data_IF_037515295905
#
_entry.id   IF_037515295905
#
_cell.length_a   1.000
_cell.length_b   1.000
_cell.length_c   1.000
_cell.angle_alpha   90.00
_cell.angle_beta   90.00
_cell.angle_gamma   90.00
#
_symmetry.space_group_name_H-M   'P 1'
#
loop_
_entity.id
_entity.type
_entity.pdbx_description
1 polymer ?
#
# COMPACT_ATOMS: atom_id res chain seq x y z
N UNK A 1 -20.10 13.73 -11.86
CA UNK A 1 -19.54 12.77 -12.34
C UNK A 1 -20.41 11.47 -11.64
N UNK A 2 -20.41 10.30 -11.93
CA UNK A 2 -21.31 9.52 -11.18
C UNK A 2 -20.10 8.41 -10.73
N UNK A 3 -20.17 7.98 -9.84
CA UNK A 3 -19.07 6.85 -9.33
C UNK A 3 -18.73 5.89 -10.18
N UNK A 4 -19.29 4.95 -11.02
CA UNK A 4 -18.67 4.39 -12.12
C UNK A 4 -17.94 4.97 -12.91
N UNK A 5 -18.02 5.82 -13.74
CA UNK A 5 -17.37 7.32 -14.42
C UNK A 5 -16.07 7.63 -13.43
N UNK A 6 -16.23 8.51 -11.99
CA UNK A 6 -14.98 8.39 -11.49
C UNK A 6 -13.94 6.88 -11.55
N UNK A 7 -14.66 6.00 -11.10
CA UNK A 7 -14.05 4.32 -11.00
C UNK A 7 -13.04 4.46 -12.28
N UNK A 8 -14.08 4.52 -12.96
CA UNK A 8 -13.45 4.08 -14.75
C UNK A 8 -11.78 5.57 -15.00
N UNK A 9 -11.94 6.59 -14.89
CA UNK A 9 -11.18 7.33 -14.77
C UNK A 9 -9.46 7.37 -13.93
N UNK A 10 -10.00 7.19 -12.54
CA UNK A 10 -8.65 6.50 -11.64
C UNK A 10 -8.09 5.00 -12.29
N UNK A 11 -9.23 4.05 -12.69
CA UNK A 11 -8.47 2.94 -13.24
C UNK A 11 -7.73 3.39 -14.73
N UNK A 12 -7.84 4.28 -15.68
CA UNK A 12 -7.10 4.62 -16.73
C UNK A 12 -6.12 5.14 -16.44
N UNK A 13 -6.29 6.53 -15.38
CA UNK A 13 -5.02 7.46 -14.32
C UNK A 13 -4.19 6.63 -14.13
N UNK A 14 -4.12 5.49 -13.66
CA UNK A 14 -3.49 4.42 -12.42
C UNK A 14 -2.82 3.88 -12.99
N UNK A 15 -3.89 2.74 -14.20
CA UNK A 15 -2.85 1.57 -14.96
C UNK A 15 -1.64 1.95 -15.31
N UNK A 16 -1.35 3.22 -16.17
CA UNK A 16 0.45 3.25 -16.32
C UNK A 16 1.57 2.86 -15.39
N UNK A 17 1.08 3.66 -13.86
CA UNK A 17 1.39 3.29 -12.84
C UNK A 17 1.92 2.03 -12.28
N UNK A 18 0.69 1.25 -12.02
CA UNK A 18 0.68 -0.35 -11.93
C UNK A 18 1.16 -1.30 -12.86
N UNK A 19 1.26 -1.00 -13.99
CA UNK A 19 1.63 -1.63 -14.99
C UNK A 19 3.39 -1.82 -14.64
N UNK A 20 3.74 -0.54 -14.41
CA UNK A 20 5.18 -0.17 -14.23
C UNK A 20 5.65 -1.06 -12.73
N UNK A 21 4.54 -0.81 -11.47
CA UNK A 21 5.50 -1.50 -10.61
C UNK A 21 5.40 -2.81 -10.87
N UNK A 22 4.30 -3.89 -11.85
CA UNK A 22 4.36 -5.02 -12.11
C UNK A 22 5.50 -5.42 -12.88
N UNK A 23 5.61 -4.41 -13.44
CA UNK A 23 6.90 -4.61 -14.18
C UNK A 23 8.41 -4.58 -13.73
N UNK A 24 8.14 -3.78 -12.51
CA UNK A 24 9.92 -3.93 -11.70
C UNK A 24 9.48 -4.92 -10.59
N UNK A 25 8.53 -5.87 -10.25
CA UNK A 25 8.51 -6.72 -10.00
C UNK A 25 8.92 -7.84 -10.68
N UNK A 26 9.48 -7.89 -12.12
CA UNK A 26 9.20 -9.14 -12.92
C UNK A 26 10.42 -10.05 -13.00
N UNK A 27 10.92 -10.75 -12.68
CA UNK A 27 12.19 -11.49 -12.68
C UNK A 27 12.30 -11.41 -13.79
N UNK A 28 11.40 -12.82 -14.96
CA UNK A 28 11.81 -12.68 -16.14
C UNK A 28 9.90 -12.33 -16.77
N UNK A 29 9.58 -12.67 -18.13
CA UNK A 29 8.60 -12.26 -19.01
C UNK A 29 7.46 -12.99 -18.41
N UNK A 30 7.72 -14.29 -17.46
CA UNK A 30 6.65 -14.86 -17.11
C UNK A 30 6.43 -15.21 -15.43
N UNK A 31 7.66 -14.79 -14.62
CA UNK A 31 7.55 -14.93 -13.17
C UNK A 31 7.71 -13.42 -12.63
N UNK A 32 7.37 -13.26 -11.83
CA UNK A 32 6.83 -11.98 -11.15
C UNK A 32 7.32 -12.41 -9.34
N UNK A 33 8.01 -11.65 -9.03
CA UNK A 33 8.29 -11.55 -7.75
C UNK A 33 7.22 -10.59 -6.91
N UNK A 34 6.28 -11.70 -6.05
CA UNK A 34 4.99 -11.27 -5.28
C UNK A 34 5.38 -10.25 -4.06
N UNK A 35 6.61 -10.70 -3.43
CA UNK A 35 6.99 -9.60 -2.35
C UNK A 35 7.30 -8.05 -2.80
N UNK A 36 8.29 -8.36 -3.85
CA UNK A 36 8.72 -7.44 -4.44
C UNK A 36 7.23 -6.41 -4.75
N UNK A 37 6.62 -7.11 -5.60
CA UNK A 37 5.25 -6.50 -5.78
C UNK A 37 4.20 -5.73 -4.55
N UNK A 38 4.48 -6.44 -3.37
CA UNK A 38 3.40 -6.02 -2.55
C UNK A 38 4.16 -4.85 -1.51
N UNK A 39 5.29 -4.98 -1.65
CA UNK A 39 6.19 -3.68 -0.85
C UNK A 39 5.76 -2.33 -2.32
N UNK A 40 6.16 -2.70 -3.81
CA UNK A 40 5.82 -1.33 -4.14
C UNK A 40 4.61 -0.92 -4.41
N UNK A 41 3.38 -1.82 -4.26
CA UNK A 41 2.21 -1.23 -3.80
C UNK A 41 1.56 -0.66 -2.92
N UNK A 42 1.88 -1.04 -1.67
CA UNK A 42 1.90 -0.65 -0.50
C UNK A 42 2.40 0.69 -0.16
N UNK A 43 3.70 1.07 -0.92
CA UNK A 43 4.44 2.36 -1.09
C UNK A 43 3.54 3.09 -1.64
N UNK A 44 2.95 2.49 -2.91
CA UNK A 44 2.23 3.59 -3.64
C UNK A 44 1.27 3.78 -2.67
N UNK A 45 0.29 3.37 -2.37
CA UNK A 45 -0.52 3.46 -1.48
C UNK A 45 -0.54 4.33 -0.68
N UNK A 46 0.53 4.30 0.03
CA UNK A 46 0.85 4.86 1.71
C UNK A 46 1.20 6.13 0.74
N UNK A 47 2.08 7.29 -0.35
CA UNK A 47 2.83 8.03 -0.99
C UNK A 47 1.29 8.71 -1.22
N UNK A 48 -0.11 8.04 -1.71
CA UNK A 48 -0.85 8.89 -2.06
C UNK A 48 -1.88 9.03 -1.31
N UNK A 49 -2.07 8.64 0.31
CA UNK A 49 -2.66 8.47 1.11
C UNK A 49 -2.09 10.00 1.76
N UNK A 50 -0.81 9.86 2.03
CA UNK A 50 0.51 11.15 2.65
C UNK A 50 0.15 12.90 1.61
N UNK A 51 -0.31 12.18 0.30
CA UNK A 51 -0.05 13.51 -0.61
C UNK A 51 -0.70 13.74 -1.55
N UNK A 52 -2.10 13.40 -1.56
CA UNK A 52 -3.31 13.00 -2.58
C UNK A 52 -3.09 13.62 -3.34
N UNK A 53 -3.03 15.25 -3.37
CA UNK A 53 -3.34 16.34 -4.59
C UNK A 53 -1.53 16.07 -5.36
N UNK A 54 -0.36 15.31 -5.00
CA UNK A 54 0.67 15.42 -5.90
C UNK A 54 0.27 14.05 -6.81
N UNK A 55 -0.88 13.03 -6.51
CA UNK A 55 -1.45 12.35 -7.44
C UNK A 55 -2.18 12.82 -8.39
N UNK A 56 -2.33 14.51 -8.27
CA UNK A 56 -3.78 15.09 -8.50
C UNK A 56 -5.13 14.47 -8.13
N UNK A 57 -5.22 14.05 -7.20
CA UNK A 57 -6.52 13.53 -6.59
C UNK A 57 -7.27 14.79 -5.06
N UNK A 58 -8.18 13.98 -4.99
CA UNK A 58 -8.80 14.86 -3.71
C UNK A 58 -9.05 13.74 -2.56
N UNK A 59 -9.26 14.41 -1.42
CA UNK A 59 -9.20 13.05 -0.38
C UNK A 59 -10.57 12.03 -0.37
N UNK A 60 -11.48 12.75 -0.91
CA UNK A 60 -12.89 11.79 -1.24
C UNK A 60 -12.95 11.04 -2.28
N UNK A 61 -12.11 10.99 -3.48
CA UNK A 61 -11.69 10.17 -4.30
C UNK A 61 -10.30 8.70 -3.56
N UNK A 62 -10.07 9.00 -2.32
CA UNK A 62 -8.86 7.96 -1.77
C UNK A 62 -9.94 6.12 -1.80
N UNK A 63 -11.06 6.55 -1.67
CA UNK A 63 -12.14 4.91 -1.27
C UNK A 63 -12.25 4.74 -2.68
N UNK A 64 -12.26 5.31 -3.89
CA UNK A 64 -12.65 4.62 -5.11
C UNK A 64 -11.35 4.46 -5.44
N UNK A 65 -10.03 5.33 -5.52
CA UNK A 65 -8.98 4.65 -5.97
C UNK A 65 -8.93 3.70 -5.11
N UNK A 66 -8.35 2.96 -4.34
CA UNK A 66 -8.44 2.09 -3.19
C UNK A 66 -9.38 0.80 -3.49
N UNK A 67 -10.38 0.90 -4.78
CA UNK A 67 -10.86 -0.17 -5.08
C UNK A 67 -10.27 -0.52 -6.29
N UNK A 68 -9.99 0.72 -7.26
CA UNK A 68 -9.34 0.22 -8.39
C UNK A 68 -7.94 -0.63 -7.78
N UNK A 69 -7.10 -0.29 -7.09
CA UNK A 69 -5.46 -0.93 -6.88
C UNK A 69 -6.19 -2.16 -6.27
N UNK A 70 -7.75 -2.31 -5.85
CA UNK A 70 -7.86 -3.85 -5.33
C UNK A 70 -7.92 -4.31 -6.50
N UNK A 71 -8.97 -4.04 -7.21
CA UNK A 71 -9.01 -5.09 -8.78
C UNK A 71 -7.75 -4.70 -9.38
N UNK A 72 -6.96 -4.16 -9.02
CA UNK A 72 -5.48 -4.42 -9.93
C UNK A 72 -4.57 -5.37 -9.38
N UNK A 73 -4.93 -5.19 -7.99
CA UNK A 73 -3.79 -6.40 -7.36
C UNK A 73 -4.25 -7.91 -7.31
N UNK A 74 -5.77 -8.16 -7.27
CA UNK A 74 -6.02 -9.60 -7.67
C UNK A 74 -5.59 -10.32 -8.30
N UNK A 75 -5.69 -10.09 -9.67
CA UNK A 75 -5.13 -10.66 -10.79
C UNK A 75 -3.23 -11.05 -10.90
N UNK A 76 -2.65 -10.10 -10.42
CA UNK A 76 -1.11 -9.96 -10.01
C UNK A 76 -0.82 -11.06 -8.92
N UNK A 77 -1.58 -11.32 -7.57
CA UNK A 77 -1.06 -11.89 -6.57
C UNK A 77 -2.27 -13.26 -6.49
N UNK A 78 -3.13 -13.15 -6.89
CA UNK A 78 -3.93 -14.22 -6.73
C UNK A 78 -5.32 -13.61 -6.01
N UNK A 79 -6.42 -14.73 -6.37
CA UNK A 79 -7.74 -13.78 -5.72
C UNK A 79 -7.90 -13.56 -3.99
N UNK A 80 -8.56 -13.31 -4.28
CA UNK A 80 -8.41 -12.25 -2.41
C UNK A 80 -7.45 -11.57 -1.54
N UNK A 81 -6.92 -11.25 -2.95
CA UNK A 81 -5.40 -10.39 -2.58
C UNK A 81 -5.79 -9.05 -2.61
N UNK A 82 -5.92 -7.95 -1.96
CA UNK A 82 -6.06 -6.83 -1.55
C UNK A 82 -4.74 -6.37 -0.73
N UNK A 83 -4.73 -4.80 -0.92
CA UNK A 83 -4.17 -3.36 -0.36
C UNK A 83 -3.67 -4.10 1.32
N UNK A 84 -5.00 -4.26 1.33
CA UNK A 84 -4.98 -4.66 3.54
C UNK A 84 -4.33 -6.10 3.37
N UNK A 85 -4.12 -7.27 2.91
CA UNK A 85 -3.88 -8.13 3.25
C UNK A 85 -2.33 -8.43 2.37
N UNK A 86 -1.49 -7.33 1.50
CA UNK A 86 -0.35 -6.69 1.76
C UNK A 86 0.06 -6.07 2.68
N UNK A 87 -0.54 -5.21 3.26
CA UNK A 87 0.69 -4.72 4.80
C UNK A 87 0.12 -5.96 5.93
N UNK A 88 -0.79 -6.48 5.72
CA UNK A 88 -0.68 -7.93 6.53
C UNK A 88 0.40 -8.60 6.56
N UNK A 89 0.53 -9.39 5.34
CA UNK A 89 2.08 -9.76 4.96
C UNK A 89 3.60 -9.28 5.19
N UNK A 90 3.30 -7.71 4.78
CA UNK A 90 4.33 -6.33 5.41
C UNK A 90 4.50 -6.94 6.70
N UNK A 91 3.75 -6.80 7.81
CA UNK A 91 3.71 -7.02 9.22
C UNK A 91 4.02 -8.08 9.95
N UNK A 92 4.33 -8.98 8.62
CA UNK A 92 4.83 -10.54 9.41
C UNK A 92 5.52 -10.72 9.05
N UNK A 93 6.50 -11.91 9.47
CA UNK A 93 7.81 -12.57 10.00
C UNK A 93 8.41 -12.19 8.13
N UNK A 94 7.81 -13.17 6.97
CA UNK A 94 8.36 -13.12 5.55
C UNK A 94 8.48 -11.96 5.30
N UNK A 95 7.25 -10.51 5.51
CA UNK A 95 7.20 -9.50 4.94
C UNK A 95 8.86 -8.35 5.36
N UNK A 96 8.61 -9.04 6.73
CA UNK A 96 9.74 -8.32 7.20
C UNK A 96 11.42 -8.48 6.51
N UNK A 97 11.52 -9.75 6.44
CA UNK A 97 12.65 -10.30 5.57
C UNK A 97 12.19 -10.30 4.25
N UNK A 98 10.97 -9.86 3.42
CA UNK A 98 11.39 -9.35 2.26
C UNK A 98 11.72 -7.84 2.34
N UNK A 99 11.10 -6.61 3.29
CA UNK A 99 11.89 -5.44 3.03
C UNK A 99 13.29 -5.53 3.70
N UNK A 100 13.75 -6.48 4.07
CA UNK A 100 15.36 -6.77 4.48
C UNK A 100 15.67 -6.95 2.86
N UNK A 101 15.60 -8.01 2.20
CA UNK A 101 16.10 -8.50 1.22
C UNK A 101 16.28 -7.70 -0.24
N UNK A 102 15.10 -6.73 -0.10
CA UNK A 102 14.67 -4.90 -0.57
C UNK A 102 15.46 -4.38 -0.11
N UNK A 103 16.34 -4.35 0.57
CA UNK A 103 17.32 -3.23 1.25
C UNK A 103 16.19 -1.83 1.34
N UNK A 104 15.20 -2.12 1.63
CA UNK A 104 14.28 -0.78 2.07
C UNK A 104 14.93 -0.04 3.18
N UNK A 105 15.13 1.14 2.91
CA UNK A 105 15.91 2.20 3.84
C UNK A 105 15.16 2.27 5.07
N UNK A 106 15.63 2.60 6.40
CA UNK A 106 14.55 2.28 7.47
C UNK A 106 13.54 3.27 7.72
N UNK A 107 13.84 4.51 7.75
CA UNK A 107 12.46 5.33 7.40
C UNK A 107 11.55 4.80 6.36
N UNK A 108 11.58 4.10 5.74
CA UNK A 108 10.65 3.54 4.56
C UNK A 108 9.63 2.68 5.20
N UNK A 109 10.77 1.59 5.85
CA UNK A 109 10.45 0.25 6.12
C UNK A 109 9.22 0.90 7.96
N UNK A 110 9.42 1.38 8.42
CA UNK A 110 9.10 2.08 9.27
C UNK A 110 7.85 2.85 9.01
N UNK A 111 7.73 3.40 7.86
CA UNK A 111 6.78 3.83 7.55
C UNK A 111 5.74 3.28 6.75
N UNK A 112 6.01 2.00 6.49
CA UNK A 112 5.35 0.99 5.74
C UNK A 112 4.65 0.63 7.27
N UNK A 113 5.40 0.30 8.01
CA UNK A 113 4.95 -0.64 9.27
C UNK A 113 3.93 0.29 10.06
N UNK A 114 3.96 1.65 10.15
CA UNK A 114 3.36 2.74 11.06
C UNK A 114 1.95 2.78 10.03
N UNK A 115 1.72 2.89 8.81
CA UNK A 115 0.24 2.38 8.17
C UNK A 115 -0.47 1.32 7.92
N UNK A 116 0.73 0.17 8.49
CA UNK A 116 0.14 -1.61 8.57
C UNK A 116 -0.43 -1.55 9.82
N UNK A 117 -0.35 -0.55 11.13
CA UNK A 117 -1.03 -0.82 12.51
C UNK A 117 -2.15 0.41 12.16
N UNK A 118 -2.10 1.48 11.24
CA UNK A 118 -3.48 1.95 11.37
C UNK A 118 -4.54 1.10 10.73
N UNK A 119 -4.22 0.36 10.02
CA UNK A 119 -4.93 -0.20 8.44
C UNK A 119 -5.09 -1.77 9.61
N UNK A 120 -4.64 -1.91 10.00
CA UNK A 120 -4.74 -3.47 10.59
C UNK A 120 -5.17 -3.61 11.90
N UNK A 121 -5.16 -2.82 13.03
CA UNK A 121 -5.53 -2.45 14.28
C UNK A 121 -5.41 -0.81 14.21
N UNK A 122 -6.60 -0.08 14.16
CA UNK A 122 -7.07 1.50 14.61
C UNK A 122 -7.05 1.70 15.84
N UNK A 123 -7.69 0.71 16.39
CA UNK A 123 -7.77 0.61 18.09
C UNK A 123 -6.47 0.49 18.83
N UNK A 124 -5.69 -0.63 18.62
CA UNK A 124 -4.24 -0.98 19.06
C UNK A 124 -3.21 0.64 18.75
N UNK A 125 -3.18 1.06 17.54
CA UNK A 125 -2.46 2.45 16.99
C UNK A 125 -3.05 3.11 17.64
N UNK A 126 -4.49 3.50 17.89
CA UNK A 126 -4.67 4.95 18.96
C UNK A 126 -4.22 4.76 20.49
N UNK A 127 -4.13 2.90 20.90
CA UNK A 127 -3.68 3.58 22.55
C UNK A 127 -2.52 3.44 22.62
N UNK A 128 -1.74 2.70 21.75
CA UNK A 128 -0.44 3.03 21.53
C UNK A 128 0.61 4.55 21.32
N UNK A 129 -0.45 5.12 20.50
CA UNK A 129 -0.52 6.82 20.39
C UNK A 129 -0.53 7.57 21.72
N UNK A 130 -1.62 7.03 21.86
CA UNK A 130 -2.21 7.50 23.37
C UNK A 130 -1.20 7.54 24.89
N UNK A 131 -0.37 6.10 24.57
CA UNK A 131 0.93 6.13 25.44
C UNK A 131 2.12 6.87 24.97
N UNK A 132 2.43 7.08 24.05
CA UNK A 132 3.31 7.79 23.84
C UNK A 132 3.07 9.42 24.26
N UNK A 133 2.29 9.45 23.55
CA UNK A 133 1.97 11.10 24.28
C UNK A 133 1.60 11.31 25.24
N UNK A 134 1.55 10.21 26.03
CA UNK A 134 1.13 10.53 27.69
C UNK A 134 2.69 9.69 28.60
N UNK A 135 3.67 9.91 27.74
CA UNK A 135 5.17 9.06 28.08
C UNK A 135 5.35 10.22 29.12
N UNK A 136 6.14 10.67 30.57
CA UNK A 136 6.32 12.01 31.05
C UNK A 136 7.87 11.63 30.98
N UNK A 137 8.52 11.03 30.22
CA UNK A 137 9.84 10.68 29.54
C UNK A 137 10.08 11.31 28.99
N UNK A 138 9.39 11.81 27.39
CA UNK A 138 9.35 12.62 26.50
C UNK A 138 9.42 13.75 26.69
#
# INVERSE_FOLDING_TARGET
MTSTELHRRLDAQFAPVMDDLAARAAVTDHMLDRDIYRILVATLWVNVVLAPEDAGLEERQLETLHDVINARIEPVLGAGESLRSCFRYLNGRDGERAMKEARLPPNHRDMLLYFASIILDPEGHRRWMDAIRNDPRR
#
